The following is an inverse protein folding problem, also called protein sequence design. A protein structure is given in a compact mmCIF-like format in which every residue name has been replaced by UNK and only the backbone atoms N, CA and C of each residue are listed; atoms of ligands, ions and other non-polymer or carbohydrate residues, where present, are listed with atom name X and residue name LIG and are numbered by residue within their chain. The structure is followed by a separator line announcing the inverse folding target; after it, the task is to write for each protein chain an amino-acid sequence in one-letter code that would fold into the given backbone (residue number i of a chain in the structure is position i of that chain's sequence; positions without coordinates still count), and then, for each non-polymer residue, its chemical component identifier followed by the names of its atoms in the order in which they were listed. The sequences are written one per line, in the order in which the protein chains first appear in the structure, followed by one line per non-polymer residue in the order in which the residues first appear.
data_IF_597384506285
#
_entry.id   IF_597384506285
#
_cell.length_a   1.000
_cell.length_b   1.000
_cell.length_c   1.000
_cell.angle_alpha   90.00
_cell.angle_beta   90.00
_cell.angle_gamma   90.00
#
_symmetry.space_group_name_H-M   'P 1'
#
loop_
_entity.id
_entity.type
_entity.pdbx_description
1 polymer ?
#
# COMPACT_ATOMS: atom_id res chain seq x y z
N UNK A 1 15.09 17.42 38.45
CA UNK A 1 14.63 17.18 36.86
C UNK A 1 15.38 18.31 35.68
N UNK A 2 16.22 17.99 35.51
CA UNK A 2 16.88 18.88 34.00
C UNK A 2 15.80 19.40 33.23
N UNK A 3 15.65 20.55 33.03
CA UNK A 3 14.66 20.97 31.80
C UNK A 3 14.78 20.39 30.82
N UNK A 4 13.81 19.55 30.40
CA UNK A 4 13.36 19.27 29.20
C UNK A 4 13.68 20.43 28.03
N UNK A 5 15.07 20.22 27.60
CA UNK A 5 15.27 21.17 26.34
C UNK A 5 14.13 21.30 25.53
N UNK A 6 13.04 22.13 24.96
CA UNK A 6 12.01 22.33 23.92
C UNK A 6 12.91 21.98 22.75
N UNK A 7 12.62 21.12 21.78
CA UNK A 7 13.10 21.07 20.65
C UNK A 7 12.31 21.41 19.66
N UNK A 8 12.37 22.53 18.97
CA UNK A 8 11.71 23.40 18.36
C UNK A 8 12.22 22.43 16.78
N UNK A 9 11.21 22.23 16.07
CA UNK A 9 11.73 21.78 14.84
C UNK A 9 11.13 22.64 13.70
N UNK A 10 11.82 23.25 13.04
CA UNK A 10 11.34 23.94 12.18
C UNK A 10 11.55 23.29 10.49
N UNK A 11 10.56 23.17 9.67
CA UNK A 11 11.15 22.59 8.20
C UNK A 11 11.14 23.41 7.07
N UNK A 12 11.63 23.03 6.60
CA UNK A 12 12.10 23.87 5.52
C UNK A 12 10.77 24.20 4.67
N UNK A 13 10.74 24.94 3.11
CA UNK A 13 9.38 25.00 2.54
C UNK A 13 9.61 23.74 1.34
N UNK A 14 10.97 22.99 1.54
CA UNK A 14 11.00 21.81 0.67
C UNK A 14 10.05 20.53 1.43
N UNK A 15 9.70 20.30 2.73
CA UNK A 15 9.38 19.52 3.52
C UNK A 15 7.90 19.45 2.61
N UNK A 16 7.46 20.58 2.07
CA UNK A 16 5.62 20.76 1.49
C UNK A 16 5.32 19.55 0.42
N UNK A 17 6.78 19.48 -0.53
CA UNK A 17 6.99 18.53 -1.72
C UNK A 17 6.89 16.96 -0.82
N UNK A 18 7.30 16.52 0.25
CA UNK A 18 7.11 15.48 0.76
C UNK A 18 6.05 14.97 1.69
N UNK A 19 5.06 16.14 1.81
CA UNK A 19 3.67 15.88 2.52
C UNK A 19 2.66 15.38 1.05
N UNK A 20 2.99 16.45 0.05
CA UNK A 20 2.58 16.11 -1.41
C UNK A 20 2.81 14.28 -1.87
N UNK A 21 4.24 14.37 -1.92
CA UNK A 21 4.31 12.52 -2.03
C UNK A 21 3.51 11.95 -1.43
N UNK A 22 3.58 12.17 0.22
CA UNK A 22 2.92 11.38 0.87
C UNK A 22 0.71 11.44 0.78
N UNK A 23 0.37 12.53 -0.07
CA UNK A 23 -1.25 12.50 -0.22
C UNK A 23 -0.95 11.87 -1.41
N UNK A 24 -0.33 12.03 -2.76
CA UNK A 24 -0.17 11.27 -3.77
C UNK A 24 -0.25 9.42 -3.80
N UNK A 25 0.38 9.21 -2.67
CA UNK A 25 0.88 7.48 -2.26
C UNK A 25 -0.57 6.89 -1.37
N UNK A 26 -1.06 7.73 -0.61
CA UNK A 26 -2.07 7.71 -0.13
C UNK A 26 -3.80 7.45 -0.96
N UNK A 27 -3.52 8.75 -2.24
CA UNK A 27 -4.79 8.72 -3.44
C UNK A 27 -4.31 7.22 -4.42
N UNK A 28 -3.07 7.13 -4.53
CA UNK A 28 -2.71 5.78 -5.43
C UNK A 28 -3.04 4.92 -4.90
N UNK A 29 -2.90 4.43 -3.71
CA UNK A 29 -2.95 3.26 -2.48
C UNK A 29 -5.00 2.77 -2.78
N UNK A 30 -5.47 4.07 -2.56
CA UNK A 30 -7.01 4.47 -2.73
C UNK A 30 -7.24 3.67 -3.83
N UNK A 31 -6.66 4.62 -5.19
CA UNK A 31 -7.31 4.14 -6.41
C UNK A 31 -7.23 2.78 -6.68
N UNK A 32 -5.69 1.83 -6.39
CA UNK A 32 -5.58 0.42 -6.02
C UNK A 32 -6.63 -0.20 -5.45
N UNK A 33 -7.46 -0.03 -4.77
CA UNK A 33 -8.47 -0.27 -3.91
C UNK A 33 -9.61 -0.46 -4.80
N UNK A 34 -10.24 0.77 -5.39
CA UNK A 34 -11.15 0.86 -6.41
C UNK A 34 -10.95 0.12 -7.53
N UNK A 35 -10.05 -0.08 -8.50
CA UNK A 35 -9.50 -0.89 -9.27
C UNK A 35 -10.09 -2.25 -8.81
N UNK A 36 -9.88 -3.01 -7.79
CA UNK A 36 -10.26 -4.11 -7.31
C UNK A 36 -11.80 -4.22 -7.36
N UNK A 37 -12.31 -3.19 -6.97
CA UNK A 37 -13.63 -3.09 -6.59
C UNK A 37 -14.59 -2.91 -8.10
N UNK A 38 -13.86 -2.46 -8.90
CA UNK A 38 -14.57 -2.77 -10.33
C UNK A 38 -14.16 -3.93 -11.15
N UNK A 39 -13.14 -4.67 -11.00
CA UNK A 39 -12.72 -5.97 -11.48
C UNK A 39 -13.79 -7.01 -10.92
N UNK A 40 -14.44 -6.91 -9.14
CA UNK A 40 -15.31 -7.30 -8.69
C UNK A 40 -16.23 -7.27 -9.49
N UNK A 41 -16.80 -6.60 -9.26
CA UNK A 41 -18.48 -6.25 -10.14
C UNK A 41 -18.46 -6.83 -11.73
N UNK A 42 -17.15 -6.61 -12.23
CA UNK A 42 -17.82 -7.42 -13.63
C UNK A 42 -17.26 -8.68 -13.21
N UNK A 43 -17.03 -9.39 -12.26
CA UNK A 43 -16.71 -10.86 -12.24
C UNK A 43 -17.73 -11.46 -11.25
N UNK A 44 -18.50 -10.47 -10.67
CA UNK A 44 -19.96 -11.29 -9.70
C UNK A 44 -20.96 -10.19 -10.01
N UNK A 45 -21.32 -10.38 -11.57
CA UNK A 45 -22.00 -9.89 -12.39
C UNK A 45 -23.62 -10.33 -12.04
N UNK A 46 -24.51 -10.05 -12.36
CA UNK A 46 -26.03 -10.51 -12.43
C UNK A 46 -26.02 -12.28 -12.99
N UNK A 47 -25.52 -12.18 -14.15
CA UNK A 47 -25.41 -13.27 -15.08
C UNK A 47 -24.56 -14.41 -14.35
N UNK A 48 -23.56 -13.86 -13.65
CA UNK A 48 -22.97 -15.16 -12.96
C UNK A 48 -23.91 -15.94 -12.17
N UNK A 49 -24.66 -14.85 -11.34
CA UNK A 49 -25.61 -15.23 -10.35
C UNK A 49 -26.80 -16.21 -10.84
N UNK A 50 -27.24 -15.68 -11.90
CA UNK A 50 -28.19 -16.49 -12.71
C UNK A 50 -28.45 -18.16 -13.30
N UNK A 51 -26.85 -17.73 -13.84
CA UNK A 51 -26.50 -18.87 -13.93
C UNK A 51 -25.98 -20.43 -13.07
N UNK A 52 -25.27 -19.88 -11.88
CA UNK A 52 -24.45 -20.69 -10.65
C UNK A 52 -25.82 -21.04 -10.05
N UNK A 53 -26.71 -19.96 -9.83
CA UNK A 53 -27.60 -20.07 -8.26
C UNK A 53 -29.20 -20.03 -9.24
N UNK A 54 -29.55 -21.27 -9.63
CA UNK A 54 -31.47 -21.24 -10.58
C UNK A 54 -31.98 -20.58 -8.78
N UNK A 55 -32.04 -20.23 -7.76
CA UNK A 55 -32.84 -19.71 -7.16
C UNK A 55 -32.04 -18.60 -6.71
N UNK A 56 -31.26 -17.63 -7.62
CA UNK A 56 -30.74 -16.33 -7.16
C UNK A 56 -31.70 -15.29 -6.69
N UNK A 57 -32.90 -15.26 -6.72
CA UNK A 57 -34.36 -14.66 -6.37
C UNK A 57 -34.60 -14.56 -5.15
N UNK A 58 -34.57 -16.01 -4.75
CA UNK A 58 -34.35 -16.19 -3.24
C UNK A 58 -32.95 -15.75 -2.24
N UNK A 59 -32.13 -16.26 -2.89
CA UNK A 59 -30.85 -15.72 -2.45
C UNK A 59 -30.49 -14.23 -2.37
N UNK A 60 -31.06 -13.47 -3.10
CA UNK A 60 -30.54 -11.93 -3.04
C UNK A 60 -31.48 -11.43 -1.58
N UNK A 61 -32.62 -12.38 -1.11
CA UNK A 61 -33.34 -12.39 0.03
C UNK A 61 -32.66 -12.20 1.41
N UNK A 62 -31.83 -13.50 1.34
CA UNK A 62 -31.20 -13.95 2.38
C UNK A 62 -29.76 -13.30 2.37
N UNK A 63 -29.03 -13.61 1.50
CA UNK A 63 -27.93 -12.84 1.21
C UNK A 63 -27.84 -12.18 -0.28
N UNK A 64 -27.13 -10.51 -0.12
CA UNK A 64 -27.71 -9.70 -0.71
C UNK A 64 -25.78 -9.39 -1.22
N UNK A 65 -25.93 -10.21 -2.28
CA UNK A 65 -24.21 -10.66 -2.51
C UNK A 65 -23.59 -9.33 -3.74
N UNK A 66 -24.14 -8.53 -3.63
CA UNK A 66 -23.87 -7.30 -4.41
C UNK A 66 -22.36 -7.22 -4.36
N UNK A 67 -21.80 -7.87 -5.77
CA UNK A 67 -20.49 -7.25 -6.39
C UNK A 67 -20.03 -8.75 -5.10
N UNK A 68 -20.41 -9.94 -4.84
CA UNK A 68 -19.67 -10.99 -4.46
C UNK A 68 -19.12 -10.76 -2.78
N UNK A 69 -19.95 -9.67 -2.19
CA UNK A 69 -19.68 -9.60 -0.78
C UNK A 69 -20.56 -10.99 -0.21
N UNK A 70 -19.92 -11.77 0.82
CA UNK A 70 -18.72 -11.45 1.74
C UNK A 70 -17.71 -11.93 1.52
N UNK A 71 -17.47 -12.91 0.27
CA UNK A 71 -16.24 -13.60 -0.46
C UNK A 71 -15.04 -12.69 -0.93
N UNK A 72 -14.23 -12.73 -0.63
CA UNK A 72 -12.91 -12.10 -0.80
C UNK A 72 -11.74 -12.52 -2.13
N UNK A 73 -12.26 -13.49 -3.05
CA UNK A 73 -11.18 -14.36 -3.64
C UNK A 73 -11.02 -15.33 -3.71
N UNK A 74 -11.24 -16.15 -2.15
CA UNK A 74 -10.91 -17.76 -1.98
C UNK A 74 -12.35 -17.88 -1.16
N UNK A 75 -13.37 -17.80 -1.17
CA UNK A 75 -14.51 -18.31 -0.78
C UNK A 75 -15.61 -19.11 -1.89
N UNK A 76 -16.38 -19.46 -1.42
CA UNK A 76 -17.50 -20.29 -2.04
C UNK A 76 -18.11 -19.70 -3.44
N UNK A 77 -18.09 -17.96 -3.58
CA UNK A 77 -18.36 -17.49 -4.62
C UNK A 77 -17.15 -17.57 -6.10
N UNK A 78 -15.81 -17.18 -5.39
CA UNK A 78 -14.98 -17.70 -5.93
C UNK A 78 -14.52 -18.99 -6.74
N UNK A 79 -15.06 -20.06 -5.91
CA UNK A 79 -14.59 -21.51 -6.44
C UNK A 79 -15.56 -21.84 -7.37
N UNK A 80 -16.40 -20.65 -7.49
CA UNK A 80 -17.55 -21.07 -8.75
C UNK A 80 -16.83 -20.06 -10.35
N UNK A 81 -15.90 -19.35 -10.09
CA UNK A 81 -15.51 -18.67 -11.28
C UNK A 81 -14.34 -19.68 -12.36
N UNK A 82 -14.97 -18.90 -13.28
CA UNK A 82 -13.42 -19.84 -14.29
C UNK A 82 -12.20 -19.30 -14.18
N UNK A 83 -11.12 -20.09 -14.49
CA UNK A 83 -9.45 -20.01 -13.87
C UNK A 83 -9.36 -18.81 -14.33
N UNK A 84 -9.65 -18.22 -15.19
CA UNK A 84 -9.25 -16.71 -15.93
C UNK A 84 -9.90 -15.68 -14.79
N UNK A 85 -10.94 -15.87 -14.76
CA UNK A 85 -11.38 -14.60 -13.68
C UNK A 85 -11.07 -14.70 -12.66
N UNK A 86 -11.30 -16.25 -12.30
CA UNK A 86 -10.72 -16.34 -10.35
C UNK A 86 -8.87 -15.67 -10.26
N UNK A 87 -8.32 -15.96 -11.56
CA UNK A 87 -6.72 -15.44 -11.24
C UNK A 87 -6.51 -13.48 -11.62
N UNK A 88 -7.59 -13.53 -12.63
CA UNK A 88 -7.47 -11.77 -12.38
C UNK A 88 -8.02 -11.31 -11.21
N UNK A 89 -9.13 -11.29 -10.92
CA UNK A 89 -9.44 -11.48 -9.44
C UNK A 89 -8.75 -11.23 -8.04
N UNK A 90 -7.89 -12.73 -8.08
CA UNK A 90 -6.90 -12.45 -6.85
C UNK A 90 -5.46 -11.73 -7.25
N UNK A 91 -5.29 -11.62 -8.20
CA UNK A 91 -4.41 -10.65 -8.90
C UNK A 91 -4.26 -9.06 -8.56
N UNK A 92 -5.56 -8.55 -8.86
CA UNK A 92 -6.32 -7.44 -8.65
C UNK A 92 -6.03 -7.09 -6.84
N UNK A 93 -6.61 -8.04 -6.36
CA UNK A 93 -6.68 -8.19 -4.65
C UNK A 93 -5.54 -8.41 -4.14
N UNK A 94 -4.18 -9.15 -4.72
CA UNK A 94 -3.08 -9.05 -4.06
C UNK A 94 -2.33 -8.04 -4.34
N UNK A 95 -2.22 -7.11 -5.51
CA UNK A 95 -1.82 -6.07 -5.41
C UNK A 95 -1.95 -5.37 -4.73
N UNK A 96 -3.17 -5.06 -4.38
CA UNK A 96 -4.12 -3.49 -3.41
C UNK A 96 -3.55 -4.22 -1.98
N UNK A 97 -3.82 -5.59 -1.76
CA UNK A 97 -3.73 -5.95 -0.29
C UNK A 97 -2.22 -5.98 0.22
N UNK A 98 -1.40 -5.84 -0.65
CA UNK A 98 0.53 -5.66 -0.22
C UNK A 98 0.46 -4.54 -0.65
N UNK A 99 -0.15 -3.49 -1.22
CA UNK A 99 0.15 -1.88 -1.11
C UNK A 99 -0.53 -1.44 0.58
N UNK A 100 -1.39 -1.95 1.31
CA UNK A 100 -2.12 -1.91 2.05
C UNK A 100 -1.12 -1.85 3.01
N UNK A 101 -0.87 -3.43 3.27
CA UNK A 101 0.31 -3.80 4.23
C UNK A 101 1.45 -3.33 4.51
N UNK A 102 1.99 -2.67 3.21
CA UNK A 102 3.29 -2.17 2.74
C UNK A 102 2.88 -0.47 3.10
N UNK A 103 1.85 0.18 3.17
CA UNK A 103 1.41 1.19 3.33
C UNK A 103 2.20 2.18 4.23
N UNK A 104 2.30 2.04 5.56
CA UNK A 104 3.22 2.63 7.12
C UNK A 104 4.16 2.34 6.64
N UNK A 105 4.56 1.04 5.66
CA UNK A 105 6.06 1.04 5.14
C UNK A 105 6.93 2.05 4.64
N UNK A 106 6.20 2.85 3.99
CA UNK A 106 6.47 3.78 3.23
C UNK A 106 6.21 5.08 4.06
N UNK A 107 5.19 5.15 4.29
CA UNK A 107 4.71 6.49 4.54
C UNK A 107 5.17 7.05 5.81
N UNK A 108 5.65 6.47 6.96
CA UNK A 108 6.43 6.58 8.42
C UNK A 108 7.61 7.21 7.92
N UNK A 109 8.34 5.93 7.13
CA UNK A 109 10.33 6.74 6.60
C UNK A 109 10.00 7.90 5.99
N UNK A 110 8.88 7.81 4.96
CA UNK A 110 8.82 9.41 3.82
C UNK A 110 9.44 10.57 4.97
N UNK A 111 8.16 10.56 5.65
CA UNK A 111 7.83 11.97 6.81
C UNK A 111 8.77 12.04 7.50
N UNK A 112 9.43 10.58 8.14
CA UNK A 112 10.99 11.14 9.17
C UNK A 112 12.05 11.65 8.10
N UNK A 113 12.08 10.92 7.12
CA UNK A 113 13.32 11.08 6.13
C UNK A 113 13.42 12.29 5.71
N UNK A 114 12.31 12.64 5.50
CA UNK A 114 11.81 14.07 4.31
C UNK A 114 12.45 15.17 5.44
N UNK A 115 12.41 15.01 6.83
CA UNK A 115 12.45 16.15 7.51
C UNK A 115 14.14 16.30 7.88
N UNK A 116 15.02 15.30 7.56
CA UNK A 116 16.53 15.83 7.72
C UNK A 116 17.00 15.72 6.00
N UNK A 117 16.63 15.00 5.53
CA UNK A 117 16.96 14.78 3.83
C UNK A 117 15.91 14.98 2.69
N UNK A 118 15.21 15.97 3.11
CA UNK A 118 14.27 16.43 1.85
C UNK A 118 14.20 16.11 0.52
N UNK A 119 16.24 16.45 -0.27
CA UNK A 119 15.78 16.03 -1.52
C UNK A 119 16.38 14.76 -2.12
N UNK A 120 16.76 14.03 -0.88
CA UNK A 120 17.20 12.55 -1.41
C UNK A 120 15.47 11.53 -0.88
N UNK A 121 15.18 11.95 0.05
CA UNK A 121 13.41 11.96 0.61
C UNK A 121 12.84 12.13 -1.01
N UNK A 122 12.76 13.23 -1.26
CA UNK A 122 11.74 13.27 -2.32
C UNK A 122 12.16 12.24 -3.83
N UNK A 123 13.27 12.67 -4.57
CA UNK A 123 13.77 11.55 -5.31
C UNK A 123 13.38 9.93 -5.21
N UNK A 124 13.33 9.53 -3.57
CA UNK A 124 13.58 8.28 -3.64
C UNK A 124 11.74 7.82 -3.34
N UNK A 125 10.84 9.16 -2.36
CA UNK A 125 9.91 8.89 -2.67
C UNK A 125 9.12 8.58 -4.18
N UNK A 126 9.87 9.32 -5.52
CA UNK A 126 9.48 9.11 -6.88
C UNK A 126 9.46 7.66 -7.72
N UNK A 127 10.61 7.24 -7.01
CA UNK A 127 10.97 5.87 -7.49
C UNK A 127 10.71 4.53 -6.62
N UNK A 128 10.15 4.93 -5.56
CA UNK A 128 9.13 4.05 -5.13
C UNK A 128 7.89 4.10 -5.30
N UNK A 129 7.47 5.43 -5.82
CA UNK A 129 5.73 5.51 -6.84
C UNK A 129 5.87 4.67 -7.96
N UNK A 130 7.29 4.45 -8.68
CA UNK A 130 7.59 3.81 -9.84
C UNK A 130 7.60 2.69 -9.77
N UNK A 131 8.18 2.61 -8.80
CA UNK A 131 8.55 0.60 -8.81
C UNK A 131 7.07 0.42 -8.41
N UNK A 132 6.26 0.89 -7.67
CA UNK A 132 5.07 0.61 -7.25
C UNK A 132 3.89 0.03 -8.40
N UNK A 133 4.12 1.26 -9.56
CA UNK A 133 3.34 1.29 -10.54
C UNK A 133 3.57 0.03 -11.52
N UNK A 134 4.77 -0.36 -11.51
CA UNK A 134 5.49 -1.66 -12.31
C UNK A 134 5.26 -3.15 -11.43
N UNK A 135 5.39 -2.96 -9.86
CA UNK A 135 4.71 -4.06 -9.12
C UNK A 135 3.28 -4.16 -9.78
N UNK A 136 2.29 -3.12 -9.50
CA UNK A 136 1.10 -3.60 -9.29
C UNK A 136 -0.05 -3.91 -10.47
N UNK A 137 1.01 -3.16 -12.19
CA UNK A 137 0.74 -3.77 -13.63
C UNK A 137 0.93 -5.19 -13.46
N UNK A 138 2.62 -5.19 -13.49
CA UNK A 138 3.06 -6.48 -13.25
C UNK A 138 2.27 -7.67 -12.56
N UNK A 139 1.63 -7.81 -11.31
CA UNK A 139 0.79 -8.61 -10.67
C UNK A 139 -0.51 -8.74 -11.47
N UNK A 140 -0.65 -7.46 -11.72
CA UNK A 140 -2.32 -7.50 -12.03
C UNK A 140 -2.16 -8.51 -13.32
N UNK A 141 -1.24 -8.30 -14.57
CA UNK A 141 -1.18 -9.01 -16.26
C UNK A 141 -0.22 -10.44 -15.55
N UNK A 142 0.08 -10.68 -15.71
CA UNK A 142 1.37 -12.07 -15.46
C UNK A 142 0.91 -12.39 -13.66
N UNK A 143 0.46 -11.84 -12.96
CA UNK A 143 0.51 -12.78 -11.55
C UNK A 143 2.06 -12.49 -10.80
N UNK A 144 2.84 -13.33 -9.94
CA UNK A 144 3.48 -13.44 -9.17
C UNK A 144 4.99 -12.97 -9.66
N UNK A 145 5.16 -13.36 -11.40
CA UNK A 145 6.01 -13.32 -11.78
C UNK A 145 6.78 -11.93 -12.30
N UNK A 146 5.43 -11.55 -13.25
CA UNK A 146 5.39 -9.65 -13.64
C UNK A 146 5.84 -8.51 -12.00
N UNK A 147 5.96 -9.21 -11.01
CA UNK A 147 6.05 -8.04 -10.21
C UNK A 147 6.98 -7.65 -9.91
N UNK A 148 8.54 -8.66 -10.46
CA UNK A 148 9.83 -8.56 -9.81
C UNK A 148 10.42 -7.60 -10.08
N UNK A 149 10.27 -6.81 -11.58
CA UNK A 149 10.88 -5.65 -11.88
C UNK A 149 10.35 -4.65 -10.94
N UNK A 150 9.42 -4.28 -10.27
CA UNK A 150 9.09 -3.15 -9.88
C UNK A 150 9.11 -3.38 -8.16
N UNK A 151 9.09 -4.81 -7.72
CA UNK A 151 10.26 -5.43 -6.20
C UNK A 151 11.23 -4.70 -6.12
N UNK A 152 11.96 -4.64 -7.04
CA UNK A 152 13.09 -4.55 -6.99
C UNK A 152 13.45 -2.92 -6.71
N UNK A 153 13.12 -2.01 -7.57
CA UNK A 153 13.05 -0.55 -7.26
C UNK A 153 12.25 -0.56 -6.38
N UNK A 154 11.28 -0.62 -5.98
CA UNK A 154 10.08 -0.57 -4.71
C UNK A 154 10.78 -0.70 -3.44
N UNK A 155 11.69 -2.10 -3.38
CA UNK A 155 12.15 -2.43 -2.30
C UNK A 155 13.52 -1.65 -2.01
N UNK A 156 14.33 -1.22 -3.08
CA UNK A 156 15.52 -0.41 -2.82
C UNK A 156 14.85 1.19 -2.26
N UNK A 157 14.14 1.82 -2.88
CA UNK A 157 13.39 2.73 -2.42
C UNK A 157 13.13 2.81 -0.81
N UNK A 158 12.68 1.74 -0.02
CA UNK A 158 12.02 1.45 1.38
C UNK A 158 13.63 1.45 1.81
N UNK A 159 14.24 0.26 1.37
CA UNK A 159 15.64 0.55 2.65
C UNK A 159 16.48 1.61 2.44
N UNK A 160 16.10 2.59 1.54
CA UNK A 160 16.94 3.98 1.20
C UNK A 160 15.72 5.25 2.74
N UNK A 161 14.90 4.60 2.45
CA UNK A 161 13.73 5.42 2.89
C UNK A 161 13.62 5.17 4.68
N UNK A 162 14.29 3.76 4.99
CA UNK A 162 14.28 3.29 6.11
C UNK A 162 15.32 3.33 6.93
N UNK A 163 16.73 3.25 6.20
CA UNK A 163 17.67 3.99 6.43
C UNK A 163 18.08 5.35 6.73
N UNK A 164 17.54 6.27 5.89
CA UNK A 164 17.54 7.97 6.25
C UNK A 164 16.77 8.09 7.55
N UNK A 165 15.04 7.57 7.48
CA UNK A 165 14.51 7.61 8.91
C UNK A 165 15.10 7.29 10.15
N UNK A 166 16.12 6.20 10.04
CA UNK A 166 16.70 5.51 11.40
C UNK A 166 17.29 6.15 11.63
N UNK A 167 18.49 6.98 10.81
CA UNK A 167 19.65 7.29 11.04
C UNK A 167 19.13 9.18 11.54
N UNK A 168 18.02 9.21 11.21
CA UNK A 168 17.37 10.86 11.46
C UNK A 168 16.92 11.01 12.82
N UNK A 169 16.16 9.62 13.33
CA UNK A 169 15.86 9.60 14.71
C UNK A 169 16.79 9.28 15.70
N UNK A 170 17.68 8.61 15.35
CA UNK A 170 19.04 8.45 15.95
C UNK A 170 19.74 9.31 16.30
N UNK A 171 20.18 10.35 15.27
CA UNK A 171 21.07 11.75 15.20
C UNK A 171 20.14 12.75 16.11
N UNK A 172 18.59 12.51 15.97
CA UNK A 172 17.67 13.33 16.77
C UNK A 172 17.96 13.37 18.70
N UNK A 173 17.82 12.26 18.72
CA UNK A 173 18.11 11.58 19.82
C UNK A 173 19.52 11.51 20.47
N UNK A 174 20.59 12.19 19.91
CA UNK A 174 21.79 12.23 20.15
C UNK A 174 23.14 10.72 20.28
N UNK A 175 22.29 9.93 19.55
CA UNK A 175 22.69 9.06 19.68
C UNK A 175 23.11 7.74 20.93
N UNK A 176 23.62 6.75 20.92
CA UNK A 176 24.41 5.91 22.27
C UNK A 176 24.29 7.12 23.65
N UNK A 177 24.73 8.35 23.20
CA UNK A 177 24.89 9.33 24.54
C UNK A 177 23.46 9.74 25.21
N UNK A 178 22.51 10.12 24.31
CA UNK A 178 20.74 10.24 24.30
C UNK A 178 20.52 9.30 24.84
N UNK A 179 20.58 7.73 24.14
CA UNK A 179 20.00 7.15 25.00
C UNK A 179 20.32 6.54 26.16
N UNK A 180 21.66 6.67 26.35
CA UNK A 180 22.26 6.40 28.00
C UNK A 180 21.54 7.46 29.21
N UNK A 181 21.32 8.52 28.78
CA UNK A 181 20.26 9.41 28.98
C UNK A 181 19.38 9.32 29.59
N UNK A 182 18.63 8.80 28.53
CA UNK A 182 16.58 8.26 28.62
C UNK A 182 16.70 7.50 29.68
N UNK A 183 17.87 6.58 29.64
CA UNK A 183 17.54 5.01 30.30
C UNK A 183 17.96 4.78 31.88
N UNK A 184 19.34 5.64 32.03
CA UNK A 184 20.00 5.87 33.36
C UNK A 184 20.03 7.09 34.28
#
# INVERSE_FOLDING_TARGET
MAPLNEMKIVVGEGYAWILLEAIIITIHMFLTGMMMGLVRKRVFNKDFYQKKFPRYKQLITVMRPDGGYPDDGQGRLADLLDDEEWFTLNNYRRAHMNYLEGGFAVLIPLLISGLSYTRLTFFTGIAYMIGRELYSQGYRRTGSKGRITGVIILDLALLMLWSMALYTCFHWGNGLHGLKRLIF
#
